data_IF_209010830149
#
_entry.id   IF_209010830149
#
_cell.length_a   1.000
_cell.length_b   1.000
_cell.length_c   1.000
_cell.angle_alpha   90.00
_cell.angle_beta   90.00
_cell.angle_gamma   90.00
#
_symmetry.space_group_name_H-M   'P 1'
#
loop_
_entity.id
_entity.type
_entity.pdbx_description
1 polymer ?
#
# COMPACT_ATOMS: atom_id res chain seq x y z
N UNK A 1 -45.06 -31.67 22.84
CA UNK A 1 -44.91 -30.73 21.91
C UNK A 1 -44.74 -29.56 22.12
N UNK A 2 -44.21 -28.96 22.64
CA UNK A 2 -43.34 -27.24 22.76
C UNK A 2 -42.27 -27.47 22.96
N UNK A 3 -40.76 -27.25 22.48
CA UNK A 3 -39.52 -27.42 22.63
C UNK A 3 -39.01 -25.70 22.55
N UNK A 4 -38.81 -25.50 23.86
CA UNK A 4 -38.36 -24.29 23.83
C UNK A 4 -37.19 -23.73 23.27
N UNK A 5 -36.82 -23.26 21.76
CA UNK A 5 -35.55 -22.90 21.44
C UNK A 5 -34.99 -21.86 22.74
N UNK A 6 -33.97 -22.21 22.81
CA UNK A 6 -33.25 -21.28 22.95
C UNK A 6 -32.89 -19.76 22.43
N UNK A 7 -32.47 -18.37 23.11
CA UNK A 7 -32.24 -17.59 22.00
C UNK A 7 -30.77 -17.43 21.58
N UNK A 8 -30.14 -17.83 20.02
CA UNK A 8 -28.74 -17.56 19.55
C UNK A 8 -28.57 -16.50 20.01
N UNK A 9 -27.52 -15.79 21.21
CA UNK A 9 -26.72 -14.67 20.93
C UNK A 9 -26.36 -14.05 19.69
N UNK A 10 -26.00 -13.12 18.85
CA UNK A 10 -25.60 -12.50 17.65
C UNK A 10 -23.70 -13.08 18.07
N UNK A 11 -23.07 -13.72 17.34
CA UNK A 11 -21.74 -13.98 17.10
C UNK A 11 -21.72 -13.27 16.40
N UNK A 12 -20.67 -12.12 17.33
CA UNK A 12 -19.63 -10.88 15.96
C UNK A 12 -18.66 -11.14 16.04
N UNK A 13 -18.48 -11.80 14.79
CA UNK A 13 -16.99 -12.14 14.81
C UNK A 13 -16.04 -10.76 14.06
N UNK A 14 -15.25 -11.16 15.09
CA UNK A 14 -13.66 -10.57 15.31
C UNK A 14 -13.64 -9.43 13.98
N UNK A 15 -14.24 -8.29 14.15
CA UNK A 15 -13.90 -6.92 13.09
C UNK A 15 -12.36 -6.89 14.00
N UNK A 16 -11.05 -6.92 12.84
CA UNK A 16 -10.16 -6.13 13.53
C UNK A 16 -10.21 -4.80 13.56
N UNK A 17 -9.75 -4.24 15.13
CA UNK A 17 -10.28 -2.47 15.12
C UNK A 17 -8.81 -2.36 14.61
N UNK A 18 -9.18 -1.95 13.34
CA UNK A 18 -8.32 -0.78 12.42
C UNK A 18 -7.90 1.17 13.54
N UNK A 19 -6.48 0.46 14.00
CA UNK A 19 -5.99 1.53 14.76
C UNK A 19 -5.40 2.23 13.67
N UNK A 20 -6.31 3.84 13.41
CA UNK A 20 -5.20 4.91 12.61
C UNK A 20 -4.75 5.68 13.69
N UNK A 21 -2.92 5.39 13.29
CA UNK A 21 -1.69 6.16 13.80
C UNK A 21 -1.69 7.58 13.33
N UNK A 22 -1.19 8.54 14.34
CA UNK A 22 -1.11 10.46 13.72
C UNK A 22 0.03 10.12 12.77
N UNK A 23 -0.57 11.13 11.70
CA UNK A 23 0.05 11.51 10.93
C UNK A 23 1.76 12.22 11.62
N UNK A 24 2.81 12.00 10.71
CA UNK A 24 4.14 12.91 11.67
C UNK A 24 3.87 14.24 11.08
N UNK A 25 4.24 15.09 11.95
CA UNK A 25 4.59 16.60 11.12
C UNK A 25 4.89 17.01 9.78
N UNK A 26 4.85 17.67 9.18
CA UNK A 26 4.58 17.33 7.21
C UNK A 26 6.49 18.22 7.12
N UNK A 27 7.21 16.81 7.12
CA UNK A 27 8.65 17.32 6.49
C UNK A 27 8.68 18.26 5.56
N UNK A 28 9.76 19.20 5.62
CA UNK A 28 9.49 20.53 4.65
C UNK A 28 10.61 19.86 3.65
N UNK A 29 9.79 19.74 2.27
CA UNK A 29 9.43 19.71 0.68
C UNK A 29 11.48 19.83 0.32
N UNK A 30 12.19 18.57 0.61
CA UNK A 30 13.40 18.79 -0.10
C UNK A 30 13.20 18.79 -1.47
N UNK A 31 13.56 19.40 -2.32
CA UNK A 31 13.46 20.02 -3.97
C UNK A 31 13.86 18.23 -4.66
N UNK A 32 13.28 17.49 -4.12
CA UNK A 32 13.60 16.01 -5.21
C UNK A 32 13.57 16.47 -6.62
N UNK A 33 14.17 15.79 -7.55
CA UNK A 33 14.24 15.88 -8.74
C UNK A 33 13.03 14.96 -9.12
N UNK A 34 11.83 15.64 -9.77
CA UNK A 34 10.72 14.57 -10.26
C UNK A 34 11.40 13.75 -10.75
N UNK A 35 12.37 13.93 -11.61
CA UNK A 35 12.83 12.94 -12.54
C UNK A 35 13.34 11.44 -11.42
N UNK A 36 13.71 11.92 -10.55
CA UNK A 36 14.59 11.08 -9.34
C UNK A 36 13.84 10.33 -8.71
N UNK A 37 12.37 10.65 -8.10
CA UNK A 37 11.45 10.34 -7.82
C UNK A 37 10.63 8.81 -8.68
N UNK A 38 10.84 9.58 -10.10
CA UNK A 38 10.04 8.77 -10.59
C UNK A 38 10.79 7.53 -10.98
N UNK A 39 11.93 7.98 -10.77
CA UNK A 39 13.26 6.00 -11.22
C UNK A 39 13.88 5.62 -9.42
N UNK A 40 12.97 6.08 -8.73
CA UNK A 40 13.21 5.08 -7.32
C UNK A 40 12.14 4.35 -7.38
N UNK A 41 12.45 2.91 -6.99
CA UNK A 41 11.56 1.75 -6.75
C UNK A 41 10.77 2.36 -5.51
N UNK A 42 9.42 2.12 -5.87
CA UNK A 42 8.86 2.27 -4.33
C UNK A 42 8.78 0.90 -3.89
N UNK A 43 8.94 0.05 -3.77
CA UNK A 43 9.11 -1.26 -2.90
C UNK A 43 10.58 -1.30 -2.25
N UNK A 44 11.99 -0.82 -2.57
CA UNK A 44 13.29 -0.48 -1.88
C UNK A 44 13.57 0.70 -1.53
N UNK A 45 13.28 1.55 -2.61
CA UNK A 45 14.09 2.89 -2.65
C UNK A 45 15.29 2.79 -3.41
N UNK A 46 15.49 1.51 -3.85
CA UNK A 46 16.88 1.41 -4.84
C UNK A 46 16.95 2.23 -6.52
N UNK A 47 17.32 2.88 -7.42
CA UNK A 47 17.52 3.24 -8.45
C UNK A 47 16.77 1.69 -9.77
N UNK A 48 15.98 2.52 -10.26
CA UNK A 48 15.50 2.08 -11.31
C UNK A 48 15.95 1.82 -13.03
N UNK A 49 16.11 0.73 -13.16
CA UNK A 49 16.55 0.75 -14.62
C UNK A 49 15.27 1.07 -15.81
N UNK A 50 15.81 2.20 -17.10
CA UNK A 50 14.89 2.40 -17.84
C UNK A 50 14.85 1.32 -19.26
N UNK A 51 13.76 0.31 -19.30
CA UNK A 51 13.47 -0.30 -20.01
C UNK A 51 12.22 -0.02 -21.47
N UNK A 52 12.67 0.69 -22.20
CA UNK A 52 11.52 1.20 -23.09
C UNK A 52 10.47 1.69 -22.12
N UNK A 53 9.20 1.19 -21.99
CA UNK A 53 8.49 1.60 -21.00
C UNK A 53 7.86 0.96 -19.91
N UNK A 54 8.95 0.60 -19.42
CA UNK A 54 9.44 -0.24 -17.86
C UNK A 54 10.20 0.30 -17.47
N UNK A 55 9.90 0.00 -15.85
CA UNK A 55 11.23 0.54 -14.87
C UNK A 55 11.51 -0.73 -14.29
N UNK A 56 12.46 -1.36 -14.46
CA UNK A 56 13.06 -2.69 -13.48
C UNK A 56 13.85 -2.52 -12.41
N UNK A 57 13.55 -2.65 -11.35
CA UNK A 57 14.48 -3.22 -10.46
C UNK A 57 15.29 -4.30 -9.69
N UNK A 58 16.42 -4.63 -9.65
CA UNK A 58 16.91 -5.57 -9.68
C UNK A 58 16.10 -6.63 -8.07
N UNK A 59 15.46 -5.60 -6.93
CA UNK A 59 14.49 -6.32 -6.12
C UNK A 59 13.84 -7.40 -6.50
N UNK A 60 13.19 -7.30 -8.18
CA UNK A 60 12.18 -8.08 -8.75
C UNK A 60 11.21 -7.26 -9.11
N UNK A 61 10.86 -5.73 -8.19
CA UNK A 61 9.77 -4.71 -8.48
C UNK A 61 9.66 -4.03 -10.14
N UNK A 62 8.34 -3.64 -10.73
CA UNK A 62 8.32 -3.32 -12.02
C UNK A 62 7.17 -2.12 -12.13
N UNK A 63 7.41 -1.13 -12.73
CA UNK A 63 6.87 -0.31 -12.73
C UNK A 63 6.20 -0.12 -15.02
N UNK A 64 5.41 0.11 -15.17
CA UNK A 64 4.76 0.45 -16.59
C UNK A 64 3.99 1.41 -17.03
N UNK A 65 4.29 1.79 -18.13
CA UNK A 65 3.80 3.26 -18.53
C UNK A 65 2.38 2.98 -18.45
N UNK A 66 1.67 1.54 -18.84
CA UNK A 66 0.10 1.91 -18.28
C UNK A 66 -0.15 1.51 -16.78
N UNK A 67 0.67 1.57 -15.97
CA UNK A 67 0.38 2.05 -14.51
C UNK A 67 -0.26 3.16 -14.39
N UNK A 68 0.28 4.47 -15.15
CA UNK A 68 0.10 5.99 -15.19
C UNK A 68 -0.92 6.57 -15.66
N UNK A 69 -2.04 5.42 -15.45
CA UNK A 69 -2.99 6.22 -16.90
C UNK A 69 -3.78 7.42 -15.54
#
# INVERSE_FOLDING_TARGET
>A
MTDAARPAAPIVPHLPVIRLLPDPPPARPTAADPAELMLTCANCGAPMDERKCKLICACGYFLSCSDYL
#
